data_IF_807095588712
#
_entry.id   IF_807095588712
#
_cell.length_a   1.000
_cell.length_b   1.000
_cell.length_c   1.000
_cell.angle_alpha   90.00
_cell.angle_beta   90.00
_cell.angle_gamma   90.00
#
_symmetry.space_group_name_H-M   'P 1'
#
loop_
_entity.id
_entity.type
_entity.pdbx_description
1 polymer ?
#
# COMPACT_ATOMS: atom_id res chain seq x y z
N UNK A 1 -15.68 2.88 -17.25
CA UNK A 1 -15.34 2.47 -16.54
C UNK A 1 -14.74 3.07 -15.45
N UNK A 2 -15.25 3.61 -14.73
CA UNK A 2 -14.08 4.09 -13.47
C UNK A 2 -12.95 3.91 -13.15
N UNK A 3 -12.11 5.04 -13.79
CA UNK A 3 -10.71 4.75 -13.86
C UNK A 3 -10.35 6.19 -12.92
N UNK A 4 -9.48 5.86 -11.25
CA UNK A 4 -8.79 6.85 -11.16
C UNK A 4 -7.55 6.55 -10.33
N UNK A 5 -7.06 7.72 -10.74
CA UNK A 5 -5.13 7.90 -10.38
C UNK A 5 -4.38 6.29 -11.24
N UNK A 6 -5.50 6.09 -12.45
CA UNK A 6 -4.69 4.78 -13.05
C UNK A 6 -4.97 3.43 -12.53
N UNK A 7 -5.95 3.70 -11.54
CA UNK A 7 -6.15 2.26 -11.28
C UNK A 7 -8.13 1.94 -12.05
N UNK A 8 -7.91 1.12 -12.56
CA UNK A 8 -9.91 0.80 -12.64
C UNK A 8 -9.98 0.29 -11.38
N UNK A 9 -11.95 0.21 -10.84
CA UNK A 9 -12.07 0.27 -9.45
C UNK A 9 -13.57 -0.47 -10.07
N UNK A 10 -13.72 -1.58 -8.99
CA UNK A 10 -14.34 -2.38 -9.10
C UNK A 10 -15.90 -2.13 -9.38
N UNK A 11 -16.69 -2.16 -10.65
CA UNK A 11 -18.03 -1.53 -10.92
C UNK A 11 -19.25 -1.99 -10.16
N UNK A 12 -19.23 -2.82 -9.19
CA UNK A 12 -20.10 -3.93 -8.34
C UNK A 12 -19.91 -3.53 -6.86
N UNK A 13 -18.70 -2.74 -6.41
CA UNK A 13 -18.78 -2.40 -4.72
C UNK A 13 -19.24 -0.86 -4.69
N UNK A 14 -19.60 -0.97 -3.16
CA UNK A 14 -19.96 0.20 -2.69
C UNK A 14 -18.69 1.15 -3.23
N UNK A 15 -19.10 2.56 -2.83
CA UNK A 15 -18.03 3.49 -3.03
C UNK A 15 -16.66 3.73 -2.01
N UNK A 16 -17.17 3.43 -0.76
CA UNK A 16 -16.26 3.39 0.26
C UNK A 16 -15.23 1.84 -0.16
N UNK A 17 -15.57 1.13 -0.66
CA UNK A 17 -14.81 -0.38 -0.60
C UNK A 17 -13.83 -0.04 -2.05
N UNK A 18 -14.66 0.49 -3.08
CA UNK A 18 -13.86 0.88 -4.16
C UNK A 18 -13.06 1.64 -4.33
N UNK A 19 -13.07 2.64 -3.75
CA UNK A 19 -11.69 3.77 -3.25
C UNK A 19 -10.76 2.88 -2.86
N UNK A 20 -10.93 2.22 -1.73
CA UNK A 20 -9.55 1.18 -1.45
C UNK A 20 -8.51 0.35 -2.01
N UNK A 21 -9.17 0.56 -3.44
CA UNK A 21 -8.38 -0.56 -4.07
C UNK A 21 -6.93 0.08 -4.53
N UNK A 22 -7.28 1.69 -4.56
CA UNK A 22 -5.84 2.83 -5.02
C UNK A 22 -4.91 2.59 -3.32
N UNK A 23 -3.83 2.59 -4.16
CA UNK A 23 -3.12 2.61 -2.76
C UNK A 23 -2.46 4.11 -2.17
N UNK A 24 -3.21 3.66 -0.72
CA UNK A 24 -3.08 4.73 0.25
C UNK A 24 -4.50 5.08 0.36
N UNK A 25 -5.26 4.79 -0.13
CA UNK A 25 -6.95 5.33 0.21
C UNK A 25 -6.85 3.96 1.42
N UNK A 26 -7.63 4.47 2.39
CA UNK A 26 -7.93 3.68 3.52
C UNK A 26 -9.38 3.92 3.49
N UNK A 27 -10.23 2.88 4.14
CA UNK A 27 -12.11 3.16 4.64
C UNK A 27 -11.90 4.73 4.99
N UNK A 28 -11.40 5.10 6.25
CA UNK A 28 -11.15 6.60 6.88
C UNK A 28 -11.28 7.51 5.32
N UNK A 29 -10.46 7.78 4.96
CA UNK A 29 -9.82 8.09 3.59
C UNK A 29 -10.80 7.98 2.74
N UNK A 30 -11.06 7.25 2.16
CA UNK A 30 -12.40 6.74 1.15
C UNK A 30 -13.94 7.77 1.78
N UNK A 31 -14.17 7.62 2.94
CA UNK A 31 -15.36 8.22 3.39
C UNK A 31 -14.84 9.57 3.24
N UNK A 32 -14.06 10.16 3.62
CA UNK A 32 -13.46 11.75 3.56
C UNK A 32 -13.70 12.35 2.57
N UNK A 33 -12.92 11.07 1.14
CA UNK A 33 -13.16 12.17 -0.03
C UNK A 33 -14.74 11.81 -0.23
N UNK A 34 -15.73 10.88 -0.07
CA UNK A 34 -17.16 10.68 -0.64
C UNK A 34 -17.79 11.45 0.04
N UNK A 35 -17.60 11.89 1.28
CA UNK A 35 -18.11 13.25 1.99
C UNK A 35 -17.87 14.26 1.30
N UNK A 36 -16.93 14.90 1.34
CA UNK A 36 -16.17 15.96 0.42
C UNK A 36 -16.60 16.14 -1.08
N UNK A 37 -16.96 14.80 -1.93
CA UNK A 37 -17.95 15.03 -3.08
C UNK A 37 -19.62 15.11 -3.03
N UNK A 38 -20.14 14.95 -1.82
CA UNK A 38 -21.40 15.01 -1.56
C UNK A 38 -21.67 13.75 -1.97
N UNK A 39 -21.22 12.49 -2.32
CA UNK A 39 -21.73 11.55 -2.45
C UNK A 39 -21.83 10.34 -1.52
N UNK A 40 -22.89 9.39 -1.50
CA UNK A 40 -23.29 8.59 -0.52
C UNK A 40 -22.20 7.55 -0.43
N UNK A 41 -21.99 6.99 0.44
CA UNK A 41 -21.10 6.22 0.89
C UNK A 41 -21.56 4.43 0.55
N UNK A 42 -22.80 4.27 0.07
CA UNK A 42 -23.42 3.30 -0.06
C UNK A 42 -23.62 3.06 -1.74
N UNK A 43 -23.67 4.08 -2.06
CA UNK A 43 -23.27 4.21 -3.85
C UNK A 43 -22.54 3.52 -4.60
N UNK A 44 -22.93 2.59 -5.57
CA UNK A 44 -22.32 1.55 -6.04
C UNK A 44 -20.99 2.69 -7.43
N UNK A 45 -19.55 2.22 -7.91
CA UNK A 45 -18.79 2.83 -8.27
C UNK A 45 -19.63 2.94 -9.64
N UNK A 46 -20.37 1.70 -10.38
CA UNK A 46 -21.08 2.04 -11.60
C UNK A 46 -22.35 3.04 -11.83
N UNK A 47 -22.63 3.57 -10.39
CA UNK A 47 -24.10 4.55 -10.56
C UNK A 47 -23.41 6.20 -10.73
N UNK A 48 -21.74 6.26 -10.11
CA UNK A 48 -21.16 7.44 -10.22
C UNK A 48 -21.67 7.91 -11.72
N UNK A 49 -21.67 9.58 -11.81
CA UNK A 49 -21.79 10.18 -13.03
C UNK A 49 -20.42 10.89 -13.01
N UNK A 50 -20.14 10.88 -14.09
CA UNK A 50 -18.35 11.77 -14.70
C UNK A 50 -18.32 12.89 -13.84
N UNK A 51 -18.89 14.10 -13.24
CA UNK A 51 -19.13 14.83 -12.53
C UNK A 51 -18.99 14.55 -10.85
N UNK A 52 -18.86 13.62 -10.09
CA UNK A 52 -18.91 12.75 -8.99
C UNK A 52 -17.33 12.48 -9.50
N UNK A 53 -17.30 11.44 -10.34
CA UNK A 53 -15.80 11.07 -10.63
C UNK A 53 -14.58 12.46 -11.06
N UNK A 54 -15.27 13.46 -11.79
CA UNK A 54 -14.31 14.66 -11.55
C UNK A 54 -13.90 15.26 -10.22
N UNK A 55 -15.12 15.04 -9.69
CA UNK A 55 -14.96 15.75 -8.04
C UNK A 55 -14.01 15.01 -6.88
N UNK A 56 -14.42 13.97 -6.86
CA UNK A 56 -13.38 12.98 -6.79
C UNK A 56 -11.83 12.63 -7.12
N UNK A 57 -11.94 12.70 -8.19
CA UNK A 57 -10.46 13.05 -8.81
C UNK A 57 -9.36 14.54 -8.06
N UNK A 58 -9.99 15.35 -8.46
CA UNK A 58 -9.66 16.31 -7.97
C UNK A 58 -9.62 16.38 -6.48
N UNK A 59 -10.36 15.66 -5.89
CA UNK A 59 -9.84 16.07 -4.41
C UNK A 59 -8.85 14.83 -4.23
N UNK A 60 -8.73 13.94 -4.60
CA UNK A 60 -7.31 13.16 -4.56
C UNK A 60 -6.11 14.04 -5.22
N UNK A 61 -5.88 14.51 -6.04
CA UNK A 61 -5.06 14.98 -7.02
C UNK A 61 -4.79 16.52 -5.57
N UNK A 62 -5.64 17.16 -5.07
CA UNK A 62 -5.11 17.99 -4.35
C UNK A 62 -4.78 18.03 -2.62
N UNK A 63 -5.35 16.83 -2.13
CA UNK A 63 -5.34 16.22 -0.79
C UNK A 63 -4.14 15.44 -0.65
N UNK A 64 -4.53 14.43 -1.74
CA UNK A 64 -4.12 12.87 -1.03
C UNK A 64 -3.04 12.41 -1.67
N UNK A 65 -1.19 12.20 -1.36
CA UNK A 65 -0.84 11.31 -2.33
C UNK A 65 -1.22 9.77 -2.43
N UNK A 66 -1.50 9.21 -3.68
CA UNK A 66 -1.23 7.99 -3.90
C UNK A 66 -0.84 7.13 -4.48
N UNK A 67 -0.97 6.16 -4.65
CA UNK A 67 0.14 5.06 -5.96
C UNK A 67 1.36 5.64 -5.97
N UNK A 68 1.91 5.58 -7.32
CA UNK A 68 3.34 5.98 -7.49
C UNK A 68 3.73 7.34 -6.95
N UNK A 69 3.22 8.04 -6.53
CA UNK A 69 3.99 9.13 -6.01
C UNK A 69 3.90 8.69 -4.23
N UNK A 70 3.21 8.33 -3.50
CA UNK A 70 3.14 7.72 -2.55
C UNK A 70 4.42 6.41 -1.97
N UNK A 71 4.70 5.00 -3.09
CA UNK A 71 5.73 4.49 -3.56
C UNK A 71 6.86 4.96 -3.38
N UNK A 72 6.79 5.92 -4.17
CA UNK A 72 8.33 6.63 -4.29
C UNK A 72 8.55 7.42 -3.10
N UNK A 73 7.69 7.97 -1.97
CA UNK A 73 7.99 8.64 -0.87
C UNK A 73 8.03 7.45 0.05
N UNK A 74 7.38 6.83 0.34
CA UNK A 74 7.89 5.43 1.35
C UNK A 74 9.63 5.13 0.77
N UNK A 75 9.85 4.92 -0.31
CA UNK A 75 11.13 4.15 -0.53
C UNK A 75 12.19 5.25 -0.50
N UNK A 76 12.14 6.73 -0.78
CA UNK A 76 13.09 7.81 -0.12
C UNK A 76 13.13 7.40 1.29
N UNK A 77 11.85 7.44 1.74
CA UNK A 77 11.83 7.57 3.55
C UNK A 77 13.14 5.89 3.83
N UNK A 78 12.58 4.92 3.58
CA UNK A 78 13.36 3.62 3.63
C UNK A 78 14.95 3.86 3.29
N UNK A 79 15.02 4.44 2.03
CA UNK A 79 16.80 4.67 1.72
C UNK A 79 17.14 6.00 2.52
N UNK A 80 16.72 6.50 3.01
CA UNK A 80 16.89 7.66 4.12
C UNK A 80 17.53 6.69 5.34
N UNK A 81 17.08 6.42 5.40
CA UNK A 81 17.31 5.58 7.32
C UNK A 81 18.19 4.36 6.92
N UNK A 82 18.83 4.10 5.81
CA UNK A 82 19.31 3.33 5.45
C UNK A 82 20.79 3.77 5.43
N UNK A 83 20.57 5.30 4.71
CA UNK A 83 21.67 5.74 4.72
C UNK A 83 22.39 6.47 5.62
N UNK A 84 21.70 7.19 6.79
CA UNK A 84 21.85 7.54 8.05
C UNK A 84 22.84 6.15 9.01
N UNK A 85 22.32 4.92 8.59
CA UNK A 85 22.98 3.72 9.15
C UNK A 85 22.43 4.19 10.41
N UNK A 86 21.11 4.10 11.01
CA UNK A 86 20.19 3.80 12.17
C UNK A 86 19.99 2.65 12.12
N UNK A 87 19.30 1.87 13.59
CA UNK A 87 19.03 0.91 13.75
C UNK A 87 18.32 -0.17 12.57
N UNK A 88 16.78 1.14 12.31
CA UNK A 88 15.88 0.55 11.14
C UNK A 88 16.26 0.13 10.33
N UNK A 89 17.51 0.88 9.65
CA UNK A 89 18.01 1.24 8.38
C UNK A 89 18.58 -0.24 8.33
N UNK A 90 19.33 -0.02 8.88
CA UNK A 90 20.52 -1.82 8.86
C UNK A 90 18.96 -2.67 9.15
N UNK A 91 18.11 -2.56 9.94
CA UNK A 91 17.31 -4.07 9.78
C UNK A 91 16.22 -3.90 8.35
N UNK A 92 16.17 -3.35 7.92
CA UNK A 92 15.35 -3.01 6.29
C UNK A 92 16.15 -3.72 5.13
N UNK A 93 17.84 -3.13 5.41
CA UNK A 93 18.71 -3.94 4.51
C UNK A 93 18.92 -5.03 4.69
N UNK A 94 18.63 -5.51 5.73
CA UNK A 94 18.84 -7.24 6.39
C UNK A 94 17.27 -8.16 6.24
N UNK A 95 16.33 -7.42 5.66
CA UNK A 95 15.11 -7.63 5.79
C UNK A 95 14.59 -8.20 7.00
N UNK A 96 14.77 -7.78 7.81
CA UNK A 96 14.70 -8.06 9.30
C UNK A 96 13.31 -7.37 9.85
N UNK A 97 12.65 -7.97 11.19
CA UNK A 97 11.41 -7.36 11.48
C UNK A 97 12.18 -5.86 12.20
N UNK A 98 11.59 -4.42 11.97
CA UNK A 98 11.65 -3.47 12.49
C UNK A 98 11.91 -2.89 14.05
N UNK A 99 10.67 -3.40 14.56
CA UNK A 99 10.22 -2.84 15.43
C UNK A 99 10.29 -3.86 16.82
N UNK A 100 11.73 -4.28 16.91
CA UNK A 100 12.41 -5.17 18.36
C UNK A 100 11.72 -6.39 18.05
N UNK A 101 10.79 -7.29 17.41
CA UNK A 101 10.55 -8.60 17.36
C UNK A 101 11.20 -9.31 17.36
N UNK A 102 11.28 -10.42 18.09
CA UNK A 102 11.83 -11.57 18.18
C UNK A 102 12.41 -12.32 16.69
N UNK A 103 13.00 -12.43 16.87
CA UNK A 103 13.86 -12.90 15.30
C UNK A 103 14.42 -14.59 15.26
N UNK A 104 14.59 -14.83 16.85
CA UNK A 104 15.37 -16.51 16.90
C UNK A 104 14.48 -17.73 15.94
N UNK A 105 13.07 -17.26 16.34
CA UNK A 105 11.97 -18.45 15.79
C UNK A 105 11.34 -17.82 14.49
N UNK A 106 10.37 -17.12 14.50
CA UNK A 106 9.12 -17.00 13.40
C UNK A 106 9.83 -15.92 12.50
N UNK A 107 8.93 -14.62 12.14
CA UNK A 107 9.66 -13.65 11.33
C UNK A 107 8.98 -14.06 10.34
N UNK A 108 8.74 -14.65 9.39
CA UNK A 108 8.69 -15.35 8.23
C UNK A 108 8.67 -14.54 7.33
N UNK A 109 7.71 -13.28 7.29
CA UNK A 109 6.67 -12.09 6.41
C UNK A 109 7.96 -11.61 5.86
N UNK A 110 8.98 -11.48 7.11
CA UNK A 110 10.71 -10.71 6.77
C UNK A 110 11.25 -11.36 5.99
N UNK A 111 11.65 -12.47 6.81
CA UNK A 111 12.72 -13.34 6.10
C UNK A 111 12.37 -14.06 5.29
N UNK A 112 11.35 -14.05 4.85
CA UNK A 112 11.49 -14.97 3.72
C UNK A 112 11.09 -16.52 3.87
N UNK A 113 10.93 -17.79 3.06
CA UNK A 113 10.47 -18.81 3.23
C UNK A 113 11.66 -19.36 3.79
N UNK A 114 12.02 -20.94 4.69
CA UNK A 114 13.44 -20.95 5.16
C UNK A 114 14.26 -21.38 3.93
N UNK A 115 15.49 -21.09 4.38
CA UNK A 115 16.54 -21.37 3.71
C UNK A 115 17.52 -22.32 4.00
N UNK A 116 17.77 -23.79 3.76
CA UNK A 116 19.24 -24.54 4.21
C UNK A 116 20.67 -24.12 4.20
N UNK A 117 20.92 -23.85 5.53
CA UNK A 117 22.38 -23.32 5.68
C UNK A 117 23.50 -24.07 5.25
N UNK A 118 23.09 -25.34 5.58
CA UNK A 118 24.07 -25.97 5.12
C UNK A 118 24.06 -26.39 3.38
N UNK A 119 24.78 -25.85 2.56
CA UNK A 119 25.00 -26.76 1.41
C UNK A 119 24.77 -28.53 1.56
N UNK A 120 23.76 -28.83 0.67
CA UNK A 120 23.86 -30.59 1.04
C UNK A 120 25.34 -30.83 0.06
N UNK A 121 26.32 -31.10 0.32
CA UNK A 121 27.31 -31.81 -0.01
C UNK A 121 27.02 -33.11 -0.39
N UNK A 122 26.58 -33.49 -2.32
CA UNK A 122 26.20 -34.62 -2.36
C UNK A 122 27.39 -35.81 -1.76
N UNK A 123 26.78 -36.70 -1.15
CA UNK A 123 27.22 -37.79 -0.24
C UNK A 123 27.87 -38.38 -1.55
N UNK A 124 29.25 -37.90 -1.65
CA UNK A 124 30.30 -39.15 -2.39
C UNK A 124 30.18 -40.44 -1.78
N UNK A 125 29.23 -40.92 -3.28
CA UNK A 125 29.28 -42.39 -3.56
C UNK A 125 30.57 -43.27 -3.06
#
# INVERSE_FOLDING_TARGET
MARIAGIDLPKNKRGVIGLTYIYGIGRSTASEILKAAGISEDKKVNEWNDDELASIRNYITENIKVEGELRSEVQLNIKRLMDIGCQRGIRHRLGLPLRGQRTKNNSRTRKGRRKTVANKKKASK
#
